data_IF_909629279723
#
_entry.id   IF_909629279723
#
_cell.length_a   1.000
_cell.length_b   1.000
_cell.length_c   1.000
_cell.angle_alpha   90.00
_cell.angle_beta   90.00
_cell.angle_gamma   90.00
#
_symmetry.space_group_name_H-M   'P 1'
#
loop_
_entity.id
_entity.type
_entity.pdbx_description
1 polymer ?
#
# COMPACT_ATOMS: atom_id res chain seq x y z
N UNK A 1 14.04 -19.18 -1.95
CA UNK A 1 13.05 -20.63 -1.79
C UNK A 1 12.32 -21.24 -2.73
N UNK A 2 12.25 -21.72 -3.46
CA UNK A 2 11.65 -22.43 -4.37
C UNK A 2 11.38 -24.09 -3.46
N UNK A 3 9.62 -23.70 -2.58
CA UNK A 3 8.99 -24.88 -2.02
C UNK A 3 8.71 -26.36 -3.00
N UNK A 4 9.29 -27.28 -2.50
CA UNK A 4 8.44 -28.22 -3.20
C UNK A 4 7.00 -28.65 -3.30
N UNK A 5 6.17 -29.55 -3.97
CA UNK A 5 4.79 -29.63 -4.04
C UNK A 5 4.07 -30.52 -2.39
N UNK A 6 5.47 -31.17 -1.92
CA UNK A 6 4.50 -31.91 -0.89
C UNK A 6 5.20 -30.56 0.16
N UNK A 7 5.74 -30.12 0.44
CA UNK A 7 5.99 -29.02 1.11
C UNK A 7 5.00 -27.88 1.25
N UNK A 8 4.54 -27.48 0.64
CA UNK A 8 3.53 -26.42 0.30
C UNK A 8 2.47 -27.47 0.56
N UNK A 9 1.85 -29.07 0.40
CA UNK A 9 0.87 -28.94 0.85
C UNK A 9 0.87 -29.83 1.99
N UNK A 10 2.32 -29.77 2.82
CA UNK A 10 2.12 -30.17 4.23
C UNK A 10 2.14 -28.94 5.05
N UNK A 11 2.62 -27.65 4.63
CA UNK A 11 2.06 -26.11 5.15
C UNK A 11 0.63 -26.17 5.04
N UNK A 12 0.30 -26.44 4.39
CA UNK A 12 -1.42 -26.59 4.53
C UNK A 12 -2.03 -27.01 4.65
N UNK A 13 -2.33 -28.31 5.00
CA UNK A 13 -2.55 -29.12 6.34
C UNK A 13 -2.32 -29.02 7.72
N UNK A 14 -0.80 -28.35 7.67
CA UNK A 14 -0.91 -27.83 9.02
C UNK A 14 -1.65 -26.65 10.07
N UNK A 15 -1.64 -25.97 8.62
CA UNK A 15 -2.45 -24.45 8.77
C UNK A 15 -4.16 -24.74 9.12
N UNK A 16 -4.22 -25.88 8.37
CA UNK A 16 -6.10 -26.52 8.47
C UNK A 16 -6.14 -26.83 9.65
N UNK A 17 -5.47 -27.60 10.21
CA UNK A 17 -5.15 -28.27 11.36
C UNK A 17 -5.31 -27.66 12.59
N UNK A 18 -4.34 -26.27 12.59
CA UNK A 18 -4.39 -25.53 13.64
C UNK A 18 -5.42 -24.76 14.05
N UNK A 19 -5.96 -23.97 13.06
CA UNK A 19 -7.42 -23.56 12.62
C UNK A 19 -8.60 -24.86 13.40
N UNK A 20 -8.48 -25.81 12.87
CA UNK A 20 -9.45 -26.19 13.62
C UNK A 20 -9.20 -26.91 14.85
N UNK A 21 -8.16 -26.84 15.32
CA UNK A 21 -8.04 -27.25 16.62
C UNK A 21 -8.13 -25.83 17.59
N UNK A 22 -8.33 -24.25 17.18
CA UNK A 22 -8.81 -23.36 17.96
C UNK A 22 -10.40 -23.63 18.33
N UNK A 23 -10.92 -24.44 17.31
CA UNK A 23 -11.95 -23.78 17.42
C UNK A 23 -13.37 -25.33 17.29
N UNK A 24 -12.39 -25.90 17.15
CA UNK A 24 -13.72 -27.19 17.12
C UNK A 24 -14.32 -27.85 17.61
N UNK A 25 -16.19 -27.81 16.67
CA UNK A 25 -17.17 -28.10 17.49
C UNK A 25 -18.53 -27.04 17.63
N UNK A 26 -17.34 -26.26 17.27
CA UNK A 26 -18.68 -24.86 17.39
C UNK A 26 -18.90 -25.13 15.78
N UNK A 27 -20.81 -25.46 15.89
CA UNK A 27 -21.10 -25.49 14.34
C UNK A 27 -21.01 -24.01 13.83
N UNK A 28 -21.36 -22.80 14.87
CA UNK A 28 -21.65 -21.57 14.02
C UNK A 28 -20.18 -21.25 13.24
N UNK A 29 -18.84 -21.76 13.88
CA UNK A 29 -17.86 -21.31 13.50
C UNK A 29 -17.22 -22.08 12.40
N UNK A 30 -17.44 -23.74 12.30
CA UNK A 30 -17.61 -24.44 11.21
C UNK A 30 -18.38 -24.47 9.77
N UNK A 31 -19.81 -23.63 10.48
CA UNK A 31 -20.35 -23.01 9.01
C UNK A 31 -19.59 -21.89 8.49
N UNK A 32 -18.84 -20.61 9.37
CA UNK A 32 -18.78 -19.75 8.89
C UNK A 32 -16.98 -20.24 8.48
N UNK A 33 -16.39 -20.86 8.42
CA UNK A 33 -15.40 -21.41 7.96
C UNK A 33 -15.64 -22.26 6.47
N UNK A 34 -16.99 -22.90 6.72
CA UNK A 34 -17.41 -23.19 5.16
C UNK A 34 -17.28 -22.67 4.33
N UNK A 35 -18.93 -21.32 4.51
CA UNK A 35 -18.87 -20.35 4.23
C UNK A 35 -17.63 -19.39 3.43
N UNK A 36 -16.69 -18.86 4.08
CA UNK A 36 -15.28 -18.27 4.41
C UNK A 36 -14.83 -19.09 3.07
N UNK A 37 -14.44 -20.81 3.28
CA UNK A 37 -14.07 -21.12 2.29
C UNK A 37 -14.88 -21.52 1.05
N UNK A 38 -15.82 -21.48 1.20
CA UNK A 38 -16.77 -21.33 -0.59
C UNK A 38 -16.47 -19.98 -0.68
N UNK A 39 -16.60 -19.12 -0.15
CA UNK A 39 -16.40 -17.36 -0.62
C UNK A 39 -14.78 -17.18 -1.13
N UNK A 40 -13.81 -17.78 -0.31
CA UNK A 40 -12.42 -18.00 -0.42
C UNK A 40 -12.05 -18.65 -2.03
N UNK A 41 -12.67 -19.44 -2.12
CA UNK A 41 -12.28 -20.68 -3.86
C UNK A 41 -13.63 -19.69 -4.36
N UNK A 42 -14.21 -19.08 -4.40
CA UNK A 42 -14.91 -18.29 -5.16
C UNK A 42 -14.19 -16.73 -5.41
N UNK A 43 -13.53 -16.05 -4.34
CA UNK A 43 -12.49 -15.60 -4.43
C UNK A 43 -11.32 -15.36 -5.14
N UNK A 44 -10.57 -16.31 -4.84
CA UNK A 44 -9.61 -16.95 -5.65
C UNK A 44 -9.77 -17.32 -7.05
N UNK A 45 -10.84 -17.40 -7.45
CA UNK A 45 -10.84 -18.00 -9.01
C UNK A 45 -11.19 -16.68 -9.82
N UNK A 46 -10.89 -15.22 -9.09
CA UNK A 46 -11.65 -14.00 -9.74
C UNK A 46 -10.47 -12.84 -8.87
N UNK A 47 -9.56 -13.24 -7.88
CA UNK A 47 -9.13 -11.76 -7.43
C UNK A 47 -7.47 -12.28 -6.83
N UNK A 48 -6.77 -11.61 -7.54
CA UNK A 48 -5.53 -11.29 -7.37
C UNK A 48 -4.68 -10.74 -6.35
N UNK A 49 -5.56 -10.46 -5.62
CA UNK A 49 -5.37 -9.56 -4.36
C UNK A 49 -6.87 -9.39 -3.74
N UNK A 50 -6.77 -9.58 -2.40
CA UNK A 50 -8.03 -9.74 -1.43
C UNK A 50 -8.45 -10.81 -0.06
N UNK A 51 -7.58 -11.95 -0.64
CA UNK A 51 -7.72 -13.10 0.33
C UNK A 51 -8.04 -12.50 2.09
N UNK A 52 -7.22 -12.01 2.34
CA UNK A 52 -6.95 -11.68 3.38
C UNK A 52 -8.56 -10.57 4.22
N UNK A 53 -9.18 -9.43 2.84
CA UNK A 53 -10.16 -8.68 3.47
C UNK A 53 -11.23 -9.62 3.00
N UNK A 54 -11.19 -10.55 2.35
CA UNK A 54 -12.87 -11.53 2.27
C UNK A 54 -12.82 -12.57 3.55
N UNK A 55 -12.07 -12.99 4.36
CA UNK A 55 -11.46 -14.03 5.31
C UNK A 55 -11.84 -13.05 6.55
N UNK A 56 -11.35 -11.76 6.60
CA UNK A 56 -12.16 -10.97 7.89
C UNK A 56 -13.01 -9.90 8.02
N UNK A 57 -13.43 -10.12 6.49
CA UNK A 57 -14.88 -9.27 6.08
C UNK A 57 -14.59 -8.20 6.06
N UNK A 58 -13.18 -7.30 6.07
CA UNK A 58 -12.92 -6.04 5.70
C UNK A 58 -13.57 -5.44 3.64
N UNK A 59 -14.94 -4.79 4.38
CA UNK A 59 -15.16 -4.05 3.06
C UNK A 59 -14.11 -2.96 2.01
N UNK A 60 -14.07 -2.95 1.04
CA UNK A 60 -13.76 -1.76 0.58
C UNK A 60 -13.71 -0.24 1.24
N UNK A 61 -13.36 0.24 1.38
CA UNK A 61 -12.84 1.85 1.86
C UNK A 61 -14.46 2.56 1.56
N UNK A 62 -15.71 3.31 1.87
CA UNK A 62 -16.73 4.00 1.11
C UNK A 62 -15.99 5.48 1.12
N UNK A 63 -15.81 6.28 0.26
CA UNK A 63 -15.54 7.87 0.17
C UNK A 63 -14.38 8.12 -0.87
N UNK A 64 -13.76 9.24 -0.46
CA UNK A 64 -12.61 9.68 -1.59
C UNK A 64 -11.45 9.14 -1.19
N UNK A 65 -10.70 8.83 -2.04
CA UNK A 65 -9.43 8.39 -1.43
C UNK A 65 -8.76 9.69 -0.82
N UNK A 66 -7.98 9.59 0.20
CA UNK A 66 -7.40 10.30 1.13
C UNK A 66 -6.20 11.23 -0.18
N UNK A 67 -5.99 12.83 0.18
CA UNK A 67 -5.24 13.11 -0.72
C UNK A 67 -4.07 13.54 0.38
N UNK A 68 -2.52 13.09 -0.26
CA UNK A 68 -1.74 12.25 0.42
C UNK A 68 -0.03 13.30 -0.28
N UNK A 69 0.06 13.74 0.49
CA UNK A 69 2.07 15.17 0.20
C UNK A 69 2.90 13.73 0.55
N UNK A 70 3.90 13.52 0.07
CA UNK A 70 5.08 12.51 0.08
C UNK A 70 6.08 13.64 0.51
N UNK A 71 7.02 13.34 1.49
CA UNK A 71 7.90 14.24 1.76
C UNK A 71 9.41 13.06 1.74
N UNK A 72 9.82 13.59 0.94
CA UNK A 72 11.40 12.87 0.58
C UNK A 72 11.23 11.94 -0.06
N UNK A 73 11.48 11.68 -1.64
CA UNK A 73 11.09 11.18 -3.03
C UNK A 73 12.62 10.88 -3.20
N UNK A 74 13.28 10.27 -2.29
CA UNK A 74 14.82 9.48 -2.74
C UNK A 74 14.69 7.94 -3.23
N UNK A 75 15.09 7.00 -2.94
CA UNK A 75 14.66 5.47 -3.12
C UNK A 75 14.08 5.20 -2.51
N UNK A 76 13.70 5.19 -1.40
CA UNK A 76 12.59 4.92 -0.48
C UNK A 76 11.58 5.51 -0.60
N UNK A 77 11.27 6.59 -0.98
CA UNK A 77 10.47 7.52 -1.20
C UNK A 77 9.67 7.04 -2.39
N UNK A 78 10.85 6.89 -3.47
CA UNK A 78 10.28 6.21 -4.87
C UNK A 78 9.29 4.61 -4.95
N UNK A 79 10.21 3.81 -3.66
CA UNK A 79 9.32 2.67 -3.79
C UNK A 79 8.18 2.53 -3.19
N UNK A 80 7.61 3.60 -2.15
CA UNK A 80 6.55 3.83 -1.63
C UNK A 80 5.70 4.72 -2.52
N UNK A 81 6.16 5.55 -3.82
CA UNK A 81 5.34 6.46 -4.58
C UNK A 81 4.92 4.91 -5.38
N UNK A 82 5.45 4.45 -5.78
CA UNK A 82 5.31 3.13 -6.87
C UNK A 82 4.57 1.91 -5.94
N UNK A 83 4.26 2.19 -5.04
CA UNK A 83 3.26 0.91 -4.20
C UNK A 83 2.12 1.37 -3.64
N UNK A 84 2.10 2.87 -3.44
CA UNK A 84 0.66 3.66 -3.03
C UNK A 84 -0.17 2.90 -3.33
N UNK A 85 -1.34 2.32 -2.86
CA UNK A 85 -3.34 2.24 -3.73
C UNK A 85 -3.52 3.19 -3.61
N UNK A 86 -4.02 3.37 -5.48
CA UNK A 86 -4.55 4.57 -5.81
C UNK A 86 -6.07 4.99 -5.29
N UNK A 87 -6.54 3.56 -5.09
CA UNK A 87 -8.15 3.29 -4.66
C UNK A 87 -8.28 4.06 -2.83
N UNK A 88 -7.29 4.56 -2.40
CA UNK A 88 -7.27 5.13 -0.94
C UNK A 88 -6.29 5.84 -0.90
N UNK A 89 -5.34 6.08 -1.38
CA UNK A 89 -4.44 7.74 -1.36
C UNK A 89 -4.32 7.83 -3.04
N UNK A 90 -4.78 9.30 -2.47
CA UNK A 90 -4.85 10.54 -4.31
C UNK A 90 -3.12 11.02 -3.77
N UNK A 91 -2.36 10.71 -4.40
CA UNK A 91 -0.74 11.72 -4.62
C UNK A 91 -1.45 12.98 -5.15
N UNK A 92 -1.61 14.18 -4.33
CA UNK A 92 -1.31 15.48 -4.64
C UNK A 92 -0.84 16.34 -4.33
N UNK A 93 0.78 16.05 -4.12
CA UNK A 93 1.65 17.18 -3.71
C UNK A 93 3.35 16.02 -3.33
N UNK A 94 4.40 16.46 -3.73
CA UNK A 94 5.76 16.06 -3.36
C UNK A 94 6.46 16.86 -2.61
N UNK A 95 7.29 16.58 -1.95
CA UNK A 95 8.49 17.78 -1.41
C UNK A 95 9.81 16.91 -1.54
N UNK A 96 10.97 17.37 -2.02
CA UNK A 96 12.53 16.61 -1.61
C UNK A 96 13.60 17.96 -1.96
N UNK A 97 14.22 17.99 -1.71
CA UNK A 97 15.31 19.09 -1.29
C UNK A 97 15.85 18.89 -2.51
N UNK A 98 16.23 17.31 -2.65
CA UNK A 98 17.27 17.51 -4.18
C UNK A 98 16.27 17.24 -5.44
N UNK A 99 17.13 18.28 -6.20
CA UNK A 99 15.82 18.34 -7.87
C UNK A 99 15.72 16.63 -8.33
N UNK A 100 16.98 16.02 -8.45
CA UNK A 100 16.79 15.26 -9.11
C UNK A 100 16.02 14.07 -8.51
N UNK A 101 15.78 13.85 -7.25
CA UNK A 101 14.69 13.51 -6.49
C UNK A 101 13.44 13.54 -7.02
N UNK A 102 12.94 14.57 -7.32
CA UNK A 102 11.51 15.31 -7.75
C UNK A 102 11.36 15.19 -9.06
N UNK A 103 12.55 15.03 -9.93
CA UNK A 103 12.49 14.41 -10.97
C UNK A 103 12.41 12.81 -11.50
N UNK A 104 13.27 12.30 -10.43
CA UNK A 104 12.72 10.91 -10.29
C UNK A 104 11.29 10.28 -10.15
N UNK A 105 11.11 10.94 -8.75
CA UNK A 105 9.33 10.59 -8.98
C UNK A 105 8.69 10.74 -9.85
N UNK A 106 8.50 11.29 -10.77
CA UNK A 106 7.86 11.59 -12.01
C UNK A 106 8.66 10.36 -13.26
N UNK A 107 9.90 10.39 -13.14
CA UNK A 107 10.21 9.35 -14.48
C UNK A 107 10.84 7.90 -14.35
N UNK A 108 10.64 7.46 -12.73
CA UNK A 108 11.14 6.59 -12.14
C UNK A 108 12.97 6.32 -12.56
N UNK A 109 13.43 5.33 -11.92
CA UNK A 109 14.73 4.48 -12.27
C UNK A 109 14.64 3.23 -13.25
N UNK A 110 13.66 3.36 -14.14
CA UNK A 110 13.50 1.98 -14.90
C UNK A 110 13.26 1.09 -14.82
N UNK A 111 13.04 0.35 -13.64
CA UNK A 111 13.00 -0.57 -13.05
C UNK A 111 11.69 -0.67 -12.41
N UNK A 112 10.41 -1.72 -12.01
CA UNK A 112 9.42 -2.09 -11.78
C UNK A 112 8.94 -1.54 -10.13
N UNK A 113 10.27 -1.49 -9.01
CA UNK A 113 10.43 -0.78 -7.88
C UNK A 113 10.14 0.63 -7.66
N UNK A 114 10.44 0.82 -8.62
CA UNK A 114 10.68 2.67 -8.98
C UNK A 114 9.85 2.83 -10.24
N UNK A 115 9.15 2.83 -10.49
CA UNK A 115 8.46 3.01 -11.94
C UNK A 115 8.31 4.65 -12.03
N UNK A 116 7.79 5.05 -11.27
CA UNK A 116 8.17 6.56 -11.64
C UNK A 116 6.01 7.46 -11.77
N UNK A 117 5.64 7.80 -11.25
CA UNK A 117 4.42 9.05 -11.35
C UNK A 117 3.77 9.00 -13.16
N UNK A 118 4.57 9.68 -13.63
CA UNK A 118 4.41 9.17 -15.17
C UNK A 118 3.69 8.01 -15.86
N UNK A 119 3.82 6.82 -15.09
CA UNK A 119 4.04 5.81 -15.76
C UNK A 119 2.71 4.62 -14.95
N UNK A 120 2.95 5.26 -13.85
CA UNK A 120 2.32 4.74 -12.25
C UNK A 120 0.54 5.34 -12.73
N UNK A 121 0.22 6.52 -12.72
CA UNK A 121 -0.95 7.73 -12.82
C UNK A 121 -1.53 8.02 -14.05
N UNK A 122 -0.03 7.79 -15.06
CA UNK A 122 -0.48 8.41 -16.10
C UNK A 122 -0.39 9.99 -15.89
N UNK A 123 0.21 10.55 -17.20
CA UNK A 123 1.23 11.86 -17.49
C UNK A 123 0.11 12.87 -16.67
N UNK A 124 -1.10 12.60 -17.68
CA UNK A 124 -2.21 13.78 -17.37
C UNK A 124 -2.51 14.08 -15.64
N UNK A 125 -2.43 13.10 -14.88
CA UNK A 125 -2.56 13.00 -13.49
C UNK A 125 -1.43 13.55 -12.85
N UNK A 126 -0.50 12.87 -13.03
CA UNK A 126 0.95 13.23 -12.64
C UNK A 126 1.21 15.11 -12.65
N UNK A 127 0.80 15.54 -13.85
CA UNK A 127 1.01 16.51 -14.26
C UNK A 127 0.42 17.88 -13.47
N UNK A 128 -0.63 17.44 -12.78
CA UNK A 128 -1.17 17.94 -11.66
C UNK A 128 -0.80 17.85 -10.43
N UNK A 129 0.70 17.02 -9.86
CA UNK A 129 1.07 16.88 -8.05
C UNK A 129 1.69 17.90 -8.27
N UNK A 130 1.27 18.62 -7.04
CA UNK A 130 2.40 19.84 -7.17
C UNK A 130 4.00 19.63 -6.41
N UNK A 131 5.00 20.15 -6.80
CA UNK A 131 6.07 20.14 -6.47
C UNK A 131 6.86 21.06 -5.53
N UNK A 132 6.92 20.55 -4.25
CA UNK A 132 7.69 21.41 -3.49
C UNK A 132 8.87 21.24 -2.96
N UNK A 133 9.97 22.10 -2.94
CA UNK A 133 11.56 22.03 -3.28
C UNK A 133 11.53 21.52 -0.94
N UNK A 134 10.47 22.14 -0.22
CA UNK A 134 10.61 22.53 0.89
C UNK A 134 9.53 21.59 1.62
N UNK A 135 9.54 20.36 2.54
CA UNK A 135 8.51 20.46 3.12
C UNK A 135 7.81 20.92 3.97
N UNK A 136 8.33 22.21 4.40
CA UNK A 136 7.88 23.59 4.95
C UNK A 136 6.62 24.00 3.86
N UNK A 137 6.66 24.09 2.93
CA UNK A 137 5.69 24.59 1.98
C UNK A 137 4.90 23.48 1.56
N UNK A 138 5.24 22.19 1.50
CA UNK A 138 3.91 21.16 1.35
C UNK A 138 3.13 20.97 3.15
N UNK A 139 3.24 21.13 3.81
CA UNK A 139 2.78 20.33 5.61
C UNK A 139 1.98 21.67 5.54
N UNK A 140 1.82 23.47 5.35
CA UNK A 140 0.56 23.86 5.41
C UNK A 140 -0.26 24.01 4.09
N UNK A 141 -0.02 23.22 3.28
CA UNK A 141 -1.47 23.51 1.96
C UNK A 141 -2.59 22.39 2.24
N UNK A 142 -3.86 23.59 2.16
CA UNK A 142 -4.34 23.24 2.62
C UNK A 142 -5.83 21.62 1.86
N UNK A 143 -4.79 21.28 0.71
CA UNK A 143 -5.14 20.03 -0.11
C UNK A 143 -4.29 18.95 0.21
N UNK A 144 -3.52 19.16 1.29
CA UNK A 144 -2.64 17.77 2.16
C UNK A 144 -3.16 17.23 3.53
N UNK A 145 -4.25 16.28 3.38
CA UNK A 145 -5.17 15.89 4.40
C UNK A 145 -3.97 14.55 5.02
N UNK A 146 -2.90 14.33 4.82
CA UNK A 146 -2.03 13.43 5.36
C UNK A 146 -0.82 13.37 4.28
N UNK A 147 0.60 12.87 5.15
CA UNK A 147 1.71 12.99 4.62
C UNK A 147 2.28 11.61 4.78
N UNK A 148 2.71 11.43 3.73
CA UNK A 148 3.64 10.08 4.03
C UNK A 148 5.52 10.51 4.01
N UNK A 149 6.03 10.05 5.03
CA UNK A 149 7.38 10.40 5.33
C UNK A 149 8.73 9.31 4.81
N UNK A 150 9.26 9.78 4.29
CA UNK A 150 10.69 8.75 3.44
C UNK A 150 11.89 9.57 3.54
N UNK A 151 12.44 10.28 4.80
CA UNK A 151 13.60 11.14 4.45
C UNK A 151 14.71 10.00 5.63
N UNK A 152 15.59 10.19 5.54
CA UNK A 152 16.72 9.16 6.50
C UNK A 152 16.33 10.09 8.05
N UNK A 153 15.93 8.40 8.63
CA UNK A 153 15.60 8.32 10.18
C UNK A 153 16.17 9.45 10.56
N UNK A 154 16.79 9.91 11.25
CA UNK A 154 17.59 11.37 11.93
C UNK A 154 16.82 12.26 11.72
N UNK A 155 15.42 12.58 10.65
CA UNK A 155 14.80 13.79 10.28
C UNK A 155 13.18 13.29 10.59
N UNK A 156 12.95 12.06 11.00
CA UNK A 156 11.40 11.99 10.76
C UNK A 156 11.01 12.71 11.97
N UNK A 157 11.72 13.04 13.31
CA UNK A 157 10.90 13.37 14.66
C UNK A 157 11.01 14.95 14.33
N UNK A 158 11.70 15.29 13.58
CA UNK A 158 11.17 17.07 13.46
C UNK A 158 10.41 17.38 12.59
N UNK A 159 10.06 16.14 11.75
CA UNK A 159 9.35 16.44 10.60
C UNK A 159 7.34 16.58 11.70
N UNK A 160 7.55 15.85 12.39
CA UNK A 160 6.42 15.29 13.06
C UNK A 160 5.67 16.60 14.40
N UNK A 161 6.69 17.11 15.04
CA UNK A 161 6.64 18.17 16.02
C UNK A 161 6.08 19.50 14.74
N UNK A 162 4.66 19.84 14.95
CA UNK A 162 4.33 21.13 14.54
C UNK A 162 4.56 21.98 15.68
N UNK A 163 4.99 22.82 15.63
CA UNK A 163 5.53 24.39 16.63
C UNK A 163 4.10 25.23 16.18
#
# INVERSE_FOLDING_TARGET
>A
MQLTPEEVQTGKDNFNEALAATRGGDSTFEDAVALSRRSFMKGAAGATAGLGSIYFGYDALKGDPVRVGFIGTGDEGNVLLTEHPPAYMDIVAIADLRPTNRQRAFTGDGNARRTGLNKKLGRQKASQIKVYEDHKQLIPDPNVEAVVIAVPLSHHARLRSRR
#
